data_IF_517902158441
#
_entry.id   IF_517902158441
#
_cell.length_a   1.000
_cell.length_b   1.000
_cell.length_c   1.000
_cell.angle_alpha   90.00
_cell.angle_beta   90.00
_cell.angle_gamma   90.00
#
_symmetry.space_group_name_H-M   'P 1'
#
loop_
_entity.id
_entity.type
_entity.pdbx_description
1 polymer ?
#
# COMPACT_ATOMS: atom_id res chain seq x y z
N UNK A 1 13.17 -12.18 3.50
CA UNK A 1 13.84 -13.98 3.23
C UNK A 1 13.27 -15.03 3.89
N UNK A 2 13.26 -16.26 3.82
CA UNK A 2 12.64 -17.46 4.05
C UNK A 2 14.10 -17.55 5.67
N UNK A 3 13.91 -17.70 6.57
CA UNK A 3 15.06 -17.72 7.29
C UNK A 3 14.76 -19.65 8.40
N UNK A 4 15.73 -20.28 7.77
CA UNK A 4 15.12 -21.50 8.81
C UNK A 4 15.59 -21.76 9.99
N UNK A 5 14.59 -22.12 11.11
CA UNK A 5 14.79 -22.10 12.57
C UNK A 5 14.95 -24.07 12.82
N UNK A 6 16.05 -23.99 13.50
CA UNK A 6 16.15 -25.78 14.66
C UNK A 6 15.99 -25.56 16.13
N UNK A 7 15.06 -25.65 16.44
CA UNK A 7 15.21 -26.04 18.02
C UNK A 7 14.96 -24.42 18.59
N UNK A 8 14.14 -23.39 17.80
CA UNK A 8 14.48 -22.15 18.09
C UNK A 8 15.81 -21.04 17.66
N UNK A 9 16.54 -21.97 17.01
CA UNK A 9 18.23 -21.11 16.57
C UNK A 9 18.04 -20.83 15.40
N UNK A 10 18.45 -19.96 14.37
CA UNK A 10 18.78 -19.69 13.38
C UNK A 10 19.66 -20.57 12.32
N UNK A 11 19.31 -21.07 11.10
CA UNK A 11 20.35 -22.37 10.90
C UNK A 11 20.19 -21.22 9.16
N UNK A 12 21.67 -20.85 8.73
CA UNK A 12 21.72 -20.32 7.62
C UNK A 12 21.99 -21.51 6.81
N UNK A 13 21.74 -20.57 5.38
CA UNK A 13 21.53 -21.50 4.02
C UNK A 13 23.19 -21.89 3.91
N UNK A 14 23.95 -22.99 3.31
CA UNK A 14 24.89 -23.53 2.89
C UNK A 14 25.97 -23.50 3.90
N UNK A 15 25.35 -24.14 5.14
CA UNK A 15 26.23 -24.37 6.13
C UNK A 15 25.96 -26.15 6.92
N UNK A 16 27.17 -26.65 7.17
CA UNK A 16 26.53 -27.89 7.59
C UNK A 16 26.22 -27.75 9.53
N UNK A 17 25.39 -28.38 9.45
CA UNK A 17 24.56 -28.25 10.80
C UNK A 17 24.18 -29.38 11.60
N UNK A 18 24.07 -30.20 12.78
CA UNK A 18 23.47 -31.40 13.59
C UNK A 18 22.45 -31.06 14.31
N UNK A 19 21.25 -32.09 13.65
CA UNK A 19 20.17 -32.18 14.51
C UNK A 19 20.12 -33.77 14.88
N UNK A 20 20.21 -33.80 16.50
CA UNK A 20 20.01 -35.07 17.09
C UNK A 20 21.79 -35.00 17.17
N UNK A 21 21.69 -36.71 17.12
CA UNK A 21 23.18 -37.21 16.85
C UNK A 21 23.69 -37.31 15.27
N UNK A 22 22.63 -36.65 14.26
CA UNK A 22 23.20 -36.61 13.20
C UNK A 22 23.74 -35.41 12.32
N UNK A 23 24.52 -35.54 11.43
CA UNK A 23 25.25 -34.51 10.64
C UNK A 23 24.55 -34.92 9.27
N UNK A 24 24.36 -33.46 9.22
CA UNK A 24 23.82 -32.67 7.81
C UNK A 24 24.69 -31.94 6.62
N UNK A 25 24.79 -31.92 5.61
CA UNK A 25 25.66 -31.33 4.93
C UNK A 25 25.47 -29.83 4.29
N UNK A 26 26.14 -29.39 4.02
CA UNK A 26 26.18 -27.72 4.07
C UNK A 26 24.98 -27.59 3.01
N UNK A 27 24.36 -28.12 1.91
CA UNK A 27 23.65 -27.90 0.96
C UNK A 27 22.67 -28.88 1.37
N UNK A 28 22.10 -29.52 2.19
CA UNK A 28 20.88 -29.84 2.50
C UNK A 28 19.22 -29.12 2.74
N UNK A 29 20.14 -28.12 3.22
CA UNK A 29 18.50 -27.15 3.41
C UNK A 29 17.73 -26.70 2.04
N UNK A 30 19.15 -27.07 0.96
CA UNK A 30 18.44 -26.10 -0.90
C UNK A 30 18.01 -27.83 -1.49
N UNK A 31 18.22 -28.81 -1.13
CA UNK A 31 18.36 -29.80 -1.99
C UNK A 31 17.02 -30.87 -0.78
N UNK A 32 16.40 -30.38 -0.13
CA UNK A 32 15.58 -30.93 0.80
C UNK A 32 13.87 -30.41 0.74
N UNK A 33 13.39 -31.19 0.69
CA UNK A 33 11.48 -31.11 1.05
C UNK A 33 11.07 -30.04 2.18
N UNK A 34 9.95 -29.32 2.07
CA UNK A 34 9.54 -28.81 3.27
C UNK A 34 9.00 -29.81 4.43
N UNK A 35 8.63 -31.15 4.46
CA UNK A 35 8.43 -32.18 4.89
C UNK A 35 9.76 -32.62 5.81
N UNK A 36 10.44 -33.05 4.11
CA UNK A 36 11.40 -33.59 5.34
C UNK A 36 12.48 -32.51 6.58
N UNK A 37 12.01 -31.17 5.88
CA UNK A 37 12.87 -29.84 7.08
C UNK A 37 12.05 -30.34 8.33
N UNK A 38 10.75 -30.63 8.52
CA UNK A 38 9.55 -30.39 9.60
C UNK A 38 10.18 -31.49 9.90
N UNK A 39 10.12 -32.73 9.41
CA UNK A 39 10.60 -34.05 10.20
C UNK A 39 11.31 -33.84 10.94
N UNK A 40 12.68 -33.09 11.11
CA UNK A 40 13.87 -33.12 11.85
C UNK A 40 13.54 -32.04 12.67
N UNK A 41 12.59 -31.53 12.96
CA UNK A 41 12.63 -30.24 13.87
C UNK A 41 12.66 -28.64 12.75
N UNK A 42 12.69 -28.68 11.71
CA UNK A 42 13.28 -27.55 11.13
C UNK A 42 11.88 -26.62 10.56
N UNK A 43 11.79 -25.61 10.93
CA UNK A 43 10.51 -24.94 10.68
C UNK A 43 11.43 -23.43 9.54
N UNK A 44 10.61 -23.21 8.32
CA UNK A 44 10.16 -21.90 7.93
C UNK A 44 10.19 -21.07 8.43
N UNK A 45 10.50 -20.14 8.86
CA UNK A 45 10.29 -18.42 9.32
C UNK A 45 10.57 -17.78 8.27
N UNK A 46 9.44 -17.25 7.45
CA UNK A 46 9.44 -16.02 7.18
C UNK A 46 10.39 -15.00 7.95
N UNK A 47 11.55 -14.69 7.52
CA UNK A 47 11.62 -13.02 8.30
C UNK A 47 10.65 -12.29 8.87
N UNK A 48 10.66 -11.77 9.62
CA UNK A 48 9.19 -11.49 10.50
C UNK A 48 9.32 -10.12 9.85
N UNK A 49 8.96 -9.39 8.78
CA UNK A 49 8.55 -8.56 8.02
C UNK A 49 8.95 -6.91 9.05
N UNK A 50 10.34 -6.53 9.37
CA UNK A 50 10.27 -5.60 10.91
C UNK A 50 9.79 -4.54 10.53
N UNK A 51 9.42 -3.88 8.94
CA UNK A 51 8.83 -2.77 8.46
C UNK A 51 7.38 -2.99 7.88
N UNK A 52 6.43 -2.09 8.24
CA UNK A 52 5.03 -2.00 7.82
C UNK A 52 4.50 -0.61 8.11
N UNK A 53 3.75 -0.51 6.82
CA UNK A 53 2.97 0.60 7.28
C UNK A 53 2.36 1.01 8.23
N UNK A 54 2.53 1.88 9.59
CA UNK A 54 1.53 2.71 10.24
C UNK A 54 -0.02 3.30 10.15
N UNK A 55 0.10 3.67 8.77
CA UNK A 55 -0.88 3.93 8.60
C UNK A 55 -2.43 3.34 7.97
N UNK A 56 -1.84 1.54 7.98
CA UNK A 56 -2.75 0.94 7.38
C UNK A 56 -2.29 -0.67 8.29
N UNK A 57 -1.16 -0.82 9.18
CA UNK A 57 -1.04 -2.06 10.33
C UNK A 57 -0.86 -1.62 11.49
N UNK A 58 -1.12 -1.94 12.51
CA UNK A 58 -0.51 -1.71 13.85
C UNK A 58 1.04 -2.47 14.16
N UNK A 59 1.21 -3.17 13.11
CA UNK A 59 2.31 -4.09 13.18
C UNK A 59 2.76 -5.57 12.28
N UNK A 60 3.66 -5.77 12.10
CA UNK A 60 3.75 -6.78 11.22
C UNK A 60 3.07 -7.51 11.17
N UNK A 61 2.07 -8.17 9.71
CA UNK A 61 1.36 -8.90 9.68
C UNK A 61 -0.22 -8.75 10.64
N UNK A 62 -0.16 -7.42 10.93
CA UNK A 62 -1.29 -7.26 11.92
C UNK A 62 -1.66 -5.90 11.30
N UNK A 63 -2.58 -6.51 10.26
CA UNK A 63 -3.50 -4.93 9.86
C UNK A 63 -4.27 -4.54 10.67
N UNK A 64 -4.59 -3.40 10.14
CA UNK A 64 -6.10 -2.43 10.91
C UNK A 64 -7.49 -3.06 10.29
N UNK A 65 -8.08 -2.59 10.55
CA UNK A 65 -9.65 -2.86 9.95
C UNK A 65 -10.10 -2.02 8.97
N UNK A 66 -10.14 -3.15 7.44
CA UNK A 66 -10.80 -2.80 6.42
C UNK A 66 -11.35 -1.65 6.16
N UNK A 67 -12.72 -1.86 6.65
CA UNK A 67 -13.68 -1.12 6.98
C UNK A 67 -13.50 0.40 7.57
N UNK A 68 -12.72 0.46 8.42
CA UNK A 68 -12.57 1.61 9.39
C UNK A 68 -11.56 2.48 8.42
N UNK A 69 -10.41 1.36 7.79
CA UNK A 69 -9.31 1.93 6.84
C UNK A 69 -10.41 2.95 5.41
N UNK A 70 -11.10 2.07 5.00
CA UNK A 70 -11.58 2.26 3.69
C UNK A 70 -12.64 3.44 3.96
N UNK A 71 -13.32 3.92 4.97
CA UNK A 71 -13.93 4.84 5.53
C UNK A 71 -13.02 6.05 6.14
N UNK A 72 -12.16 6.04 6.26
CA UNK A 72 -10.96 7.21 6.43
C UNK A 72 -10.25 7.53 5.34
N UNK A 73 -9.95 6.28 4.24
CA UNK A 73 -9.45 6.80 3.04
C UNK A 73 -10.70 7.41 2.23
N UNK A 74 -11.67 7.49 2.24
CA UNK A 74 -12.66 7.53 1.33
C UNK A 74 -12.95 9.45 2.23
N UNK A 75 -13.15 9.49 3.12
CA UNK A 75 -12.64 10.91 3.73
C UNK A 75 -11.63 11.61 3.58
N UNK A 76 -10.01 11.54 3.10
CA UNK A 76 -9.25 12.17 2.62
C UNK A 76 -9.37 12.35 1.39
N UNK A 77 -9.57 11.24 0.76
CA UNK A 77 -10.19 11.26 -0.41
C UNK A 77 -11.13 12.73 -1.06
N UNK A 78 -12.00 12.61 -0.51
CA UNK A 78 -12.96 14.20 -0.63
C UNK A 78 -12.00 15.29 -0.05
N UNK A 79 -11.15 15.31 1.03
CA UNK A 79 -10.41 16.59 1.77
C UNK A 79 -9.53 17.30 0.86
N UNK A 80 -8.34 15.74 -0.04
CA UNK A 80 -7.89 16.36 -1.18
C UNK A 80 -8.80 17.11 -2.48
N UNK A 81 -9.68 16.36 -2.82
CA UNK A 81 -10.49 17.44 -4.10
C UNK A 81 -10.84 18.11 -3.61
N UNK A 82 -11.40 18.74 -2.00
CA UNK A 82 -11.64 19.90 -1.96
C UNK A 82 -10.61 20.82 -1.70
N UNK A 83 -9.51 20.70 -1.70
CA UNK A 83 -8.73 21.30 -1.25
C UNK A 83 -7.99 21.82 -2.89
N UNK A 84 -8.01 20.62 -3.26
CA UNK A 84 -8.02 21.27 -4.60
C UNK A 84 -8.24 21.83 -5.66
N UNK A 85 -9.71 22.11 -5.42
CA UNK A 85 -10.59 23.00 -5.73
C UNK A 85 -10.54 24.50 -5.75
N UNK A 86 -10.31 24.30 -4.05
CA UNK A 86 -10.75 25.95 -3.51
C UNK A 86 -9.93 26.79 -4.29
N UNK A 87 -8.86 26.67 -4.44
CA UNK A 87 -7.91 27.63 -5.15
C UNK A 87 -8.59 28.78 -5.96
N UNK A 88 -9.37 27.57 -7.24
CA UNK A 88 -9.74 28.69 -7.89
C UNK A 88 -11.54 29.06 -8.19
N UNK A 89 -12.13 28.38 -6.75
CA UNK A 89 -13.67 28.91 -6.52
C UNK A 89 -13.91 29.78 -7.03
N UNK A 90 -13.14 31.15 -6.57
CA UNK A 90 -13.03 32.66 -7.47
C UNK A 90 -13.74 32.67 -8.72
N UNK A 91 -13.46 32.06 -9.55
CA UNK A 91 -13.92 31.73 -10.89
C UNK A 91 -15.21 31.28 -10.94
N UNK A 92 -15.85 30.30 -10.37
CA UNK A 92 -17.25 29.79 -10.34
C UNK A 92 -17.70 30.58 -10.07
N UNK A 93 -17.47 31.59 -8.82
CA UNK A 93 -18.31 32.51 -7.98
C UNK A 93 -18.25 33.89 -8.83
N UNK A 94 -17.36 34.17 -9.56
CA UNK A 94 -17.07 35.01 -10.87
C UNK A 94 -17.78 35.54 -12.23
N UNK A 95 -18.23 33.73 -12.78
CA UNK A 95 -18.92 32.78 -13.83
C UNK A 95 -20.37 33.54 -13.25
N UNK A 96 -21.24 33.52 -12.05
CA UNK A 96 -22.10 33.47 -11.32
C UNK A 96 -22.76 34.89 -11.38
N UNK A 97 -21.54 35.95 -10.53
CA UNK A 97 -22.26 36.61 -10.48
C UNK A 97 -21.82 37.78 -11.68
N UNK A 98 -20.75 37.60 -12.76
CA UNK A 98 -20.58 38.67 -13.87
C UNK A 98 -20.59 37.91 -15.42
N UNK A 99 -20.81 36.97 -14.78
CA UNK A 99 -21.22 36.42 -16.77
C UNK A 99 -20.03 35.69 -17.10
N UNK A 100 -18.61 36.29 -16.41
CA UNK A 100 -17.32 36.39 -17.27
C UNK A 100 -17.10 34.86 -17.07
N UNK A 101 -16.58 34.13 -18.45
CA UNK A 101 -15.75 32.66 -18.90
C UNK A 101 -15.13 32.12 -17.70
N UNK A 102 -14.86 30.80 -17.35
CA UNK A 102 -13.97 30.34 -16.66
C UNK A 102 -13.01 29.76 -17.85
N UNK A 103 -11.45 30.17 -17.93
CA UNK A 103 -10.36 29.62 -18.56
C UNK A 103 -10.45 28.23 -18.56
N UNK A 104 -10.59 27.31 -20.33
CA UNK A 104 -10.85 26.42 -20.86
C UNK A 104 -9.91 25.05 -19.75
N UNK A 105 -8.90 25.18 -19.47
CA UNK A 105 -7.81 24.72 -18.73
C UNK A 105 -8.57 24.46 -17.36
N UNK A 106 -8.62 25.51 -16.81
CA UNK A 106 -9.23 25.54 -15.09
C UNK A 106 -10.66 24.62 -15.41
N UNK A 107 -11.46 25.16 -16.38
CA UNK A 107 -13.06 23.99 -16.30
C UNK A 107 -12.84 22.80 -16.77
N UNK A 108 -11.67 22.42 -17.52
CA UNK A 108 -11.22 20.95 -17.28
C UNK A 108 -10.50 20.33 -16.62
N UNK A 109 -9.39 21.01 -15.32
CA UNK A 109 -8.96 20.51 -14.71
C UNK A 109 -9.84 20.59 -12.74
N UNK A 110 -10.80 21.48 -12.89
CA UNK A 110 -11.69 21.23 -11.99
C UNK A 110 -12.68 19.85 -12.11
N UNK A 111 -12.73 19.97 -13.62
CA UNK A 111 -13.74 18.51 -13.83
C UNK A 111 -13.21 17.54 -13.72
N UNK A 112 -12.03 17.31 -14.08
CA UNK A 112 -10.95 16.03 -13.94
C UNK A 112 -11.18 15.78 -12.29
N UNK A 113 -11.08 17.33 -11.40
CA UNK A 113 -10.50 16.46 -9.92
C UNK A 113 -11.77 15.67 -9.80
N UNK A 114 -12.70 16.04 -10.14
CA UNK A 114 -14.08 15.66 -9.20
C UNK A 114 -14.19 14.05 -10.13
N UNK A 115 -13.97 13.76 -11.52
CA UNK A 115 -14.06 12.46 -11.80
C UNK A 115 -12.87 11.53 -11.08
N UNK A 116 -11.60 11.88 -10.64
CA UNK A 116 -10.74 11.11 -10.29
C UNK A 116 -11.03 11.31 -8.86
N UNK A 117 -11.81 12.14 -8.10
CA UNK A 117 -12.36 11.70 -7.04
C UNK A 117 -13.56 10.84 -6.76
N UNK A 118 -14.45 10.37 -7.64
CA UNK A 118 -14.89 9.42 -8.02
C UNK A 118 -14.67 8.18 -8.11
N UNK A 119 -13.60 8.14 -8.78
CA UNK A 119 -12.86 6.70 -9.49
C UNK A 119 -12.06 6.54 -8.23
N UNK A 120 -11.29 7.10 -7.82
CA UNK A 120 -10.32 7.12 -6.25
C UNK A 120 -11.37 6.43 -5.30
N UNK A 121 -12.41 6.75 -4.94
CA UNK A 121 -13.59 6.48 -3.81
C UNK A 121 -14.01 5.15 -4.44
N UNK A 122 -14.48 5.17 -5.36
CA UNK A 122 -14.79 3.99 -5.70
C UNK A 122 -13.63 2.34 -5.86
N UNK A 123 -12.56 2.63 -6.05
CA UNK A 123 -11.05 2.17 -6.31
C UNK A 123 -10.96 1.12 -4.51
N UNK A 124 -11.13 2.46 -3.72
CA UNK A 124 -11.44 2.01 -2.05
C UNK A 124 -12.40 1.44 -1.62
N UNK A 125 -13.21 1.30 -2.61
CA UNK A 125 -15.07 0.68 -2.27
C UNK A 125 -14.51 -0.81 -2.66
N UNK A 126 -14.02 -1.07 -4.07
CA UNK A 126 -13.32 -2.54 -3.99
C UNK A 126 -12.67 -3.21 -3.77
N UNK A 127 -11.34 -1.82 -3.03
CA UNK A 127 -10.51 -2.94 -2.17
C UNK A 127 -10.58 -3.95 -1.55
N UNK A 128 -10.27 -5.23 -2.03
CA UNK A 128 -11.17 -7.03 -1.04
C UNK A 128 -10.05 -7.26 0.03
N UNK A 129 -8.66 -6.45 0.57
CA UNK A 129 -7.54 -6.69 2.20
C UNK A 129 -7.72 -5.47 1.37
N UNK A 130 -6.24 -5.29 2.83
CA UNK A 130 -5.41 -4.01 2.94
C UNK A 130 -4.44 -3.99 2.05
N UNK A 131 -3.82 -4.52 1.57
CA UNK A 131 -2.66 -4.86 0.15
C UNK A 131 -3.08 -3.90 -0.63
N UNK A 132 -4.34 -4.35 -1.71
CA UNK A 132 -5.38 -3.93 -2.36
C UNK A 132 -5.42 -1.84 -2.21
N UNK A 133 -5.83 -2.46 -0.85
CA UNK A 133 -6.17 -0.49 -0.23
C UNK A 133 -4.83 -0.02 -0.35
N UNK A 134 -3.87 -0.61 -0.03
CA UNK A 134 -2.71 0.26 0.23
C UNK A 134 -1.91 0.45 -0.97
N UNK A 135 -2.24 -0.49 -2.08
CA UNK A 135 -2.29 0.07 -3.75
C UNK A 135 -2.42 1.11 -4.32
N UNK A 136 -4.20 0.66 -3.84
CA UNK A 136 -4.49 1.93 -4.08
C UNK A 136 -4.40 3.29 -3.98
N UNK A 137 -3.94 3.17 -2.61
CA UNK A 137 -4.68 4.55 -1.87
C UNK A 137 -2.51 5.63 -2.36
N UNK A 138 -1.34 4.53 -2.43
CA UNK A 138 -0.63 5.28 -2.52
C UNK A 138 -0.20 5.52 -4.18
N UNK A 139 -1.12 4.81 -4.77
CA UNK A 139 -1.34 4.91 -6.64
C UNK A 139 -2.26 5.64 -7.21
N UNK A 140 -2.79 6.98 -6.25
CA UNK A 140 -3.90 7.97 -6.15
C UNK A 140 -3.29 8.75 -7.49
N UNK A 141 -4.27 9.23 -8.35
CA UNK A 141 -3.58 9.95 -9.38
C UNK A 141 -4.83 11.71 -9.00
N UNK A 142 -4.18 12.74 -9.34
CA UNK A 142 -5.08 13.79 -9.50
C UNK A 142 -4.49 14.25 -10.56
N UNK A 143 -5.04 16.02 -11.41
CA UNK A 143 -4.58 16.37 -12.36
C UNK A 143 -3.60 17.24 -11.98
N UNK A 144 -3.26 17.75 -13.03
CA UNK A 144 -1.84 18.79 -12.67
C UNK A 144 -2.61 20.21 -12.52
N UNK A 145 -2.08 20.64 -11.52
CA UNK A 145 -2.71 22.20 -11.70
C UNK A 145 -2.11 22.88 -12.59
N UNK A 146 -3.31 23.99 -13.62
CA UNK A 146 -3.02 25.08 -14.53
C UNK A 146 -1.85 25.84 -14.60
N UNK A 147 -1.45 26.20 -13.31
CA UNK A 147 -0.41 27.24 -13.34
C UNK A 147 0.59 26.37 -12.89
N UNK A 148 0.91 24.98 -12.52
CA UNK A 148 2.43 24.25 -12.89
C UNK A 148 3.13 23.95 -14.19
N UNK A 149 3.97 25.00 -14.00
CA UNK A 149 4.83 25.46 -14.65
C UNK A 149 6.03 24.48 -14.24
N UNK A 150 6.57 23.32 -14.80
CA UNK A 150 7.56 22.06 -14.45
C UNK A 150 8.77 22.65 -14.46
N UNK A 151 9.42 22.68 -13.32
CA UNK A 151 11.15 22.59 -13.37
C UNK A 151 11.30 21.43 -13.46
#
# INVERSE_FOLDING_TARGET
>A
MTMFMLNGQPLPLDTPFTAGDIQYPANWLRLTSLEEKLAIGITEVDEAQTWYDDRFYWGPGNPKDLDTLKANWTTNVNQIAYTLLAPSDWMVTRKIETGADIPADWSAYRDQVRIDCGLNKDLITQATDVEALVSVVTGLKWPTDPNFRGV
#
